data_IF_361639647076
#
_entry.id   IF_361639647076
#
_cell.length_a   1.000
_cell.length_b   1.000
_cell.length_c   1.000
_cell.angle_alpha   90.00
_cell.angle_beta   90.00
_cell.angle_gamma   90.00
#
_symmetry.space_group_name_H-M   'P 1'
#
loop_
_entity.id
_entity.type
_entity.pdbx_description
1 polymer ?
#
# COMPACT_ATOMS: atom_id res chain seq x y z
N UNK A 1 -1.89 32.38 1.25
CA UNK A 1 -1.87 33.55 0.10
C UNK A 1 -1.29 33.58 -0.45
N UNK A 2 0.67 33.31 0.53
CA UNK A 2 1.97 33.52 -0.54
C UNK A 2 1.32 32.61 -1.55
N UNK A 3 1.19 31.45 -1.38
CA UNK A 3 1.35 29.76 -2.14
C UNK A 3 0.20 30.32 -3.25
N UNK A 4 -0.90 30.54 -3.06
CA UNK A 4 -1.60 30.96 -4.01
C UNK A 4 -1.20 31.80 -5.31
N UNK A 5 -0.52 33.46 -4.65
CA UNK A 5 0.07 33.86 -5.76
C UNK A 5 0.94 33.28 -6.86
N UNK A 6 1.95 32.47 -6.33
CA UNK A 6 2.88 31.58 -6.92
C UNK A 6 2.06 30.95 -7.56
N UNK A 7 1.12 30.14 -7.44
CA UNK A 7 0.50 29.17 -8.29
C UNK A 7 -0.29 29.37 -9.29
N UNK A 8 -0.92 31.17 -9.36
CA UNK A 8 -1.27 31.79 -10.46
C UNK A 8 -0.14 32.44 -11.61
N UNK A 9 0.92 32.45 -11.05
CA UNK A 9 2.13 32.72 -12.07
C UNK A 9 2.56 31.34 -12.73
N UNK A 10 1.74 30.75 -12.68
CA UNK A 10 2.14 28.93 -13.79
C UNK A 10 0.94 28.16 -13.81
N UNK A 11 0.08 29.02 -14.61
CA UNK A 11 -1.45 28.40 -14.73
C UNK A 11 -1.31 27.20 -16.04
N UNK A 12 -0.32 27.05 -16.96
CA UNK A 12 -0.18 26.15 -17.76
C UNK A 12 0.10 24.48 -17.04
N UNK A 13 0.26 24.47 -15.77
CA UNK A 13 0.79 23.36 -15.19
C UNK A 13 -0.72 23.00 -14.70
N UNK A 14 -1.09 21.32 -15.14
CA UNK A 14 -1.96 20.65 -14.39
C UNK A 14 -2.00 20.32 -12.76
N UNK A 15 -2.66 20.43 -12.28
CA UNK A 15 -2.36 19.63 -10.92
C UNK A 15 -1.90 18.20 -10.95
N UNK A 16 -2.33 17.18 -11.73
CA UNK A 16 -1.52 16.04 -12.09
C UNK A 16 -0.21 16.27 -12.15
N UNK A 17 0.12 16.93 -13.35
CA UNK A 17 1.56 17.21 -13.53
C UNK A 17 2.12 17.85 -12.44
N UNK A 18 1.55 18.70 -11.23
CA UNK A 18 2.88 19.15 -10.18
C UNK A 18 2.60 18.07 -9.01
N UNK A 19 1.59 17.21 -8.75
CA UNK A 19 1.20 16.21 -7.60
C UNK A 19 2.62 15.31 -8.43
N UNK A 20 2.13 14.67 -9.84
CA UNK A 20 3.85 13.72 -9.94
C UNK A 20 5.41 14.27 -9.81
N UNK A 21 5.16 15.37 -10.26
CA UNK A 21 6.55 16.13 -10.01
C UNK A 21 6.82 15.86 -8.65
N UNK A 22 6.25 16.20 -7.37
CA UNK A 22 6.94 16.40 -6.18
C UNK A 22 6.40 14.82 -5.94
N UNK A 23 5.93 13.87 -6.37
CA UNK A 23 6.45 12.57 -6.00
C UNK A 23 7.38 11.68 -6.35
N UNK A 24 7.83 12.26 -7.82
CA UNK A 24 9.18 11.80 -8.11
C UNK A 24 10.23 12.75 -7.61
N UNK A 25 10.05 14.08 -6.96
CA UNK A 25 11.31 14.83 -6.18
C UNK A 25 11.50 14.30 -4.50
N UNK A 26 10.18 13.72 -4.05
CA UNK A 26 10.20 12.42 -2.81
C UNK A 26 10.51 11.21 -3.37
N UNK A 27 10.58 10.48 -4.49
CA UNK A 27 11.21 9.22 -4.46
C UNK A 27 12.28 9.05 -4.86
N UNK A 28 13.12 10.53 -5.74
CA UNK A 28 14.73 10.39 -5.67
C UNK A 28 15.49 10.80 -4.48
N UNK A 29 15.06 11.63 -3.52
CA UNK A 29 14.97 11.95 -1.99
C UNK A 29 15.40 10.53 -1.10
N UNK A 30 14.25 9.82 -1.73
CA UNK A 30 14.10 8.20 -1.18
C UNK A 30 15.03 7.14 -1.52
N UNK A 31 15.58 7.22 -2.60
CA UNK A 31 16.04 6.23 -3.44
C UNK A 31 17.57 5.87 -3.06
N UNK A 32 18.25 6.97 -1.77
CA UNK A 32 19.56 6.13 -1.08
C UNK A 32 18.82 5.65 0.07
N UNK A 33 17.87 5.16 0.51
CA UNK A 33 17.36 4.96 1.70
C UNK A 33 16.91 3.57 1.76
N UNK A 34 16.88 2.77 2.47
CA UNK A 34 16.30 1.46 2.83
C UNK A 34 14.85 1.67 3.45
N UNK A 35 13.56 0.70 2.97
CA UNK A 35 12.52 0.96 3.35
C UNK A 35 12.54 0.04 4.43
N UNK A 36 12.14 0.56 5.36
CA UNK A 36 11.59 -0.47 6.94
C UNK A 36 10.35 -0.41 7.14
N UNK A 37 9.60 -1.58 6.79
CA UNK A 37 8.06 -1.87 6.98
C UNK A 37 7.90 -2.35 8.30
N UNK A 38 7.17 -1.81 9.20
CA UNK A 38 6.90 -2.15 10.94
C UNK A 38 5.44 -2.19 10.85
N UNK A 39 5.35 -3.37 11.06
CA UNK A 39 3.52 -3.80 11.65
C UNK A 39 3.13 -3.22 12.80
N UNK A 40 1.84 -2.46 13.62
CA UNK A 40 1.23 -2.38 14.61
C UNK A 40 2.33 -3.06 15.87
N UNK A 41 2.45 -4.33 16.25
CA UNK A 41 3.45 -4.94 16.80
C UNK A 41 4.29 -4.55 17.06
N UNK A 42 5.26 -3.81 16.33
CA UNK A 42 6.76 -3.38 16.45
C UNK A 42 6.15 -1.55 16.77
N UNK A 43 5.35 -0.98 16.40
CA UNK A 43 5.67 0.55 16.67
C UNK A 43 4.86 0.42 18.01
N UNK A 44 3.95 -0.49 18.51
CA UNK A 44 3.87 -0.85 19.99
C UNK A 44 5.29 -0.85 20.79
N UNK A 45 5.77 -1.60 20.23
CA UNK A 45 7.25 -2.20 21.49
C UNK A 45 7.78 -0.63 21.24
N UNK A 46 8.39 -0.15 20.05
CA UNK A 46 9.10 0.71 19.78
C UNK A 46 8.44 2.00 21.01
N UNK A 47 6.91 2.33 20.67
CA UNK A 47 6.78 3.56 21.43
C UNK A 47 7.07 2.99 23.20
N UNK A 48 6.63 1.96 23.40
CA UNK A 48 6.97 1.59 24.81
C UNK A 48 8.22 1.59 25.54
N UNK A 49 9.23 1.17 24.57
CA UNK A 49 10.37 1.71 24.69
C UNK A 49 10.67 3.72 24.91
N UNK A 50 10.14 4.23 24.12
CA UNK A 50 10.24 5.85 23.76
C UNK A 50 9.72 6.20 25.72
N UNK A 51 8.58 5.51 25.98
CA UNK A 51 7.60 5.63 27.11
C UNK A 51 8.87 5.29 28.30
N UNK A 52 9.71 4.73 28.61
CA UNK A 52 10.48 3.86 29.51
C UNK A 52 9.57 3.16 29.99
N UNK A 53 8.73 2.23 29.16
CA UNK A 53 7.40 1.24 29.55
C UNK A 53 8.32 0.08 29.32
N UNK A 54 9.45 -0.39 28.40
CA UNK A 54 9.78 -1.16 28.34
C UNK A 54 11.72 -1.34 28.01
N UNK A 55 12.01 -1.93 28.79
CA UNK A 55 13.62 -1.23 28.50
C UNK A 55 14.53 -2.60 28.25
N UNK A 56 13.75 -3.53 27.92
CA UNK A 56 14.72 -4.44 27.15
C UNK A 56 15.98 -4.30 26.41
N UNK A 57 17.36 -4.39 26.49
CA UNK A 57 18.48 -4.34 26.07
C UNK A 57 17.68 -4.23 24.08
N UNK A 58 17.28 -5.46 23.80
CA UNK A 58 17.55 -5.56 22.06
C UNK A 58 16.34 -4.96 22.04
N UNK A 59 15.29 -4.54 22.25
CA UNK A 59 14.26 -3.83 22.13
C UNK A 59 14.76 -2.20 22.08
N UNK A 60 15.54 -1.63 23.09
CA UNK A 60 16.25 0.11 23.09
C UNK A 60 16.98 0.01 21.96
N UNK A 61 17.75 -1.50 21.64
CA UNK A 61 18.80 -1.33 20.49
C UNK A 61 18.44 -1.35 18.98
N UNK A 62 17.36 -1.82 18.98
CA UNK A 62 16.65 -1.96 17.58
C UNK A 62 15.88 -0.29 17.46
N UNK A 63 15.59 0.16 18.50
CA UNK A 63 15.06 1.84 18.46
C UNK A 63 15.99 2.67 18.12
N UNK A 64 17.36 2.62 19.12
CA UNK A 64 18.41 3.15 18.75
C UNK A 64 19.09 2.85 16.84
N UNK A 65 19.14 1.82 16.75
CA UNK A 65 19.52 1.57 15.27
C UNK A 65 18.59 1.82 14.53
N UNK A 66 16.94 1.98 14.27
CA UNK A 66 16.35 2.87 13.48
C UNK A 66 16.40 4.05 13.36
N UNK A 67 16.35 4.91 14.77
CA UNK A 67 16.84 6.37 14.52
C UNK A 67 18.20 6.66 14.24
N UNK A 68 19.39 5.79 14.16
CA UNK A 68 20.43 6.21 13.68
C UNK A 68 20.65 6.09 12.37
N UNK A 69 19.68 4.78 11.90
CA UNK A 69 19.97 4.78 10.06
C UNK A 69 19.05 5.88 9.64
N UNK A 70 17.97 6.42 10.04
CA UNK A 70 17.20 7.49 9.76
C UNK A 70 17.46 9.15 9.85
N UNK A 71 18.37 9.32 10.84
CA UNK A 71 19.36 10.50 11.34
C UNK A 71 20.19 10.09 10.04
N UNK A 72 20.57 9.59 9.71
CA UNK A 72 22.45 9.63 8.54
C UNK A 72 21.96 9.20 7.48
N UNK A 73 20.19 9.59 6.92
CA UNK A 73 20.03 9.43 5.56
C UNK A 73 20.41 7.94 5.23
N UNK A 74 20.42 6.83 5.86
CA UNK A 74 20.49 5.04 5.68
C UNK A 74 19.09 4.55 5.11
N UNK A 75 17.99 5.25 6.10
CA UNK A 75 16.83 4.15 6.18
C UNK A 75 15.59 5.65 6.23
N UNK A 76 14.08 4.57 5.96
CA UNK A 76 13.13 5.63 6.47
C UNK A 76 12.12 4.38 6.58
N UNK A 77 10.91 4.47 7.75
CA UNK A 77 10.12 3.45 8.19
C UNK A 77 8.69 4.14 7.48
N UNK A 78 8.18 3.68 6.26
CA UNK A 78 6.82 4.09 5.76
C UNK A 78 5.87 3.22 6.64
N UNK A 79 4.50 4.12 6.35
CA UNK A 79 3.09 3.25 6.66
C UNK A 79 2.59 3.20 5.71
N UNK A 80 1.90 2.26 5.62
CA UNK A 80 -0.19 2.35 4.97
C UNK A 80 -1.18 2.79 5.34
N UNK A 81 -2.18 2.77 4.48
CA UNK A 81 -3.29 3.16 4.62
C UNK A 81 -3.83 1.81 6.00
N UNK A 82 -3.36 0.59 5.70
CA UNK A 82 -3.54 -0.53 6.99
C UNK A 82 -3.13 -0.34 8.41
N UNK A 83 -1.86 0.57 8.86
CA UNK A 83 -0.91 1.24 9.99
C UNK A 83 -1.95 2.39 10.07
N UNK A 84 -2.35 3.01 9.31
CA UNK A 84 -3.36 4.24 10.00
C UNK A 84 -4.55 3.60 10.40
N UNK A 85 -5.26 3.00 9.38
CA UNK A 85 -6.16 2.42 10.25
C UNK A 85 -6.67 1.97 11.74
N UNK A 86 -5.05 0.65 11.84
CA UNK A 86 -4.91 0.26 13.03
C UNK A 86 -5.11 1.55 14.22
N UNK A 87 -3.98 2.35 13.94
CA UNK A 87 -3.62 3.30 14.83
C UNK A 87 -4.83 3.93 15.04
N UNK A 88 -5.79 4.10 14.49
CA UNK A 88 -7.52 4.79 14.98
C UNK A 88 -8.06 3.85 15.79
N UNK A 89 -7.68 2.97 15.98
CA UNK A 89 -8.51 1.40 16.74
C UNK A 89 -7.94 1.79 18.41
N UNK A 90 -6.72 2.18 18.40
CA UNK A 90 -6.19 2.31 19.49
C UNK A 90 -7.46 3.60 20.31
N UNK A 91 -8.03 3.06 21.43
CA UNK A 91 -9.24 4.04 21.94
C UNK A 91 -8.13 5.12 23.16
N UNK A 92 -6.69 4.74 23.96
CA UNK A 92 -6.21 5.38 24.72
C UNK A 92 -5.56 6.58 23.43
N UNK A 93 -6.07 8.07 23.55
CA UNK A 93 -5.21 9.41 22.42
C UNK A 93 -4.16 8.98 22.73
N UNK A 94 -3.18 9.19 24.15
CA UNK A 94 -2.07 9.37 24.51
C UNK A 94 -0.90 8.65 24.40
N UNK A 95 -1.49 7.34 23.81
CA UNK A 95 -0.42 5.91 23.09
C UNK A 95 -0.42 6.45 21.89
N UNK A 96 -2.18 6.58 21.32
CA UNK A 96 -2.39 6.63 19.95
C UNK A 96 -1.18 8.53 19.68
N UNK A 97 -1.48 9.08 19.95
CA UNK A 97 -0.57 10.27 19.69
C UNK A 97 1.27 10.08 19.76
N UNK A 98 1.14 9.47 20.76
CA UNK A 98 2.75 8.93 20.70
C UNK A 98 3.38 8.44 19.58
N UNK A 99 2.17 7.32 19.17
CA UNK A 99 2.72 5.92 18.32
C UNK A 99 2.77 7.07 16.74
N UNK A 100 1.77 8.27 16.89
CA UNK A 100 1.69 9.22 15.95
C UNK A 100 3.34 9.73 16.00
N UNK A 101 3.42 10.33 16.83
CA UNK A 101 4.99 11.01 16.59
C UNK A 101 6.06 10.39 16.56
N UNK A 102 6.00 8.75 17.01
CA UNK A 102 6.98 7.75 16.41
C UNK A 102 6.98 8.06 15.29
N UNK A 103 5.93 7.19 14.67
CA UNK A 103 5.53 7.17 13.12
C UNK A 103 6.36 8.72 12.24
N UNK A 104 5.88 9.88 12.77
CA UNK A 104 6.63 10.76 11.80
C UNK A 104 7.97 11.12 12.08
N UNK A 105 8.79 10.62 13.31
CA UNK A 105 10.11 10.25 13.34
C UNK A 105 10.42 9.66 12.48
N UNK A 106 10.41 8.46 12.56
CA UNK A 106 11.28 7.14 11.77
C UNK A 106 10.53 6.88 10.19
N UNK A 107 9.38 7.78 9.98
CA UNK A 107 8.75 7.82 8.40
C UNK A 107 9.29 8.93 8.06
N UNK A 108 9.66 10.01 8.11
CA UNK A 108 10.32 11.15 7.79
C UNK A 108 8.65 11.54 7.21
N UNK A 109 7.52 11.22 7.32
CA UNK A 109 6.60 11.83 7.14
C UNK A 109 5.90 11.28 5.60
N UNK A 110 6.98 9.79 5.41
CA UNK A 110 6.28 9.20 4.24
C UNK A 110 5.43 7.78 4.53
N UNK A 111 4.77 7.86 3.57
CA UNK A 111 3.91 6.55 3.40
C UNK A 111 3.48 5.66 2.15
N UNK A 112 3.65 4.78 1.82
CA UNK A 112 3.02 4.14 0.81
C UNK A 112 1.46 4.66 0.29
N UNK A 113 1.21 4.98 -1.11
CA UNK A 113 0.18 5.03 -1.40
C UNK A 113 -0.72 3.84 -1.26
N UNK A 114 -2.36 4.73 -1.35
CA UNK A 114 -3.20 3.81 -0.92
C UNK A 114 -3.47 1.73 -1.89
N UNK A 115 -3.62 0.47 -0.77
CA UNK A 115 -3.62 -0.36 -1.76
C UNK A 115 -4.61 0.27 -3.11
N UNK A 116 -5.55 0.36 -3.32
CA UNK A 116 -6.42 0.63 -4.96
C UNK A 116 -5.47 1.07 -5.80
N UNK A 117 -4.70 2.46 -5.21
CA UNK A 117 -3.83 3.15 -5.78
C UNK A 117 -3.04 2.36 -6.76
N UNK A 118 -2.19 1.39 -5.31
CA UNK A 118 -0.76 0.52 -5.40
C UNK A 118 -1.42 -0.19 -7.24
N UNK A 119 -2.42 -0.78 -6.77
CA UNK A 119 -2.98 -1.89 -8.24
C UNK A 119 -3.34 -1.73 -9.84
N UNK A 120 -3.76 0.02 -8.92
CA UNK A 120 -4.36 0.76 -10.60
C UNK A 120 -2.95 0.87 -11.33
N UNK A 121 -2.32 1.39 -10.56
CA UNK A 121 -0.39 1.82 -10.93
C UNK A 121 0.29 0.60 -11.25
N UNK A 122 0.33 -0.43 -10.99
CA UNK A 122 0.39 -1.86 -11.55
C UNK A 122 0.02 -2.39 -12.44
N UNK A 123 -1.02 -1.77 -12.69
CA UNK A 123 -2.12 -2.30 -14.00
C UNK A 123 -1.58 -1.18 -15.16
N UNK A 124 -1.60 -0.22 -14.64
CA UNK A 124 -1.24 0.94 -15.76
C UNK A 124 -0.07 0.63 -16.40
N UNK A 125 0.86 0.50 -14.92
CA UNK A 125 2.50 0.45 -15.94
C UNK A 125 2.45 -1.06 -16.73
N UNK A 126 1.52 -2.31 -16.48
CA UNK A 126 2.01 -3.56 -16.91
C UNK A 126 1.26 -3.16 -18.58
N UNK A 127 0.08 -2.79 -18.46
CA UNK A 127 -0.43 -2.24 -19.58
C UNK A 127 0.00 -1.74 -20.86
N UNK A 128 0.85 -0.29 -20.32
CA UNK A 128 1.29 0.08 -21.21
C UNK A 128 2.94 -0.36 -21.26
N UNK A 129 3.24 -1.40 -20.59
CA UNK A 129 4.43 -2.34 -21.07
C UNK A 129 4.14 -3.23 -21.92
N UNK A 130 3.26 -3.82 -22.33
CA UNK A 130 2.85 -4.56 -23.05
C UNK A 130 2.51 -3.98 -24.05
N UNK A 131 1.58 -2.65 -24.65
CA UNK A 131 1.66 -2.03 -25.71
C UNK A 131 3.06 -1.14 -26.12
N UNK A 132 4.11 -1.86 -25.49
CA UNK A 132 5.82 -1.53 -26.23
C UNK A 132 6.06 -0.53 -25.58
N UNK A 133 5.37 0.74 -24.56
CA UNK A 133 6.07 1.68 -24.08
C UNK A 133 7.08 1.41 -23.42
N UNK A 134 8.61 1.98 -23.72
CA UNK A 134 10.06 1.64 -22.76
C UNK A 134 10.34 2.67 -21.99
N UNK A 135 9.64 3.61 -22.06
CA UNK A 135 10.10 4.99 -20.93
C UNK A 135 9.39 5.41 -19.81
N UNK A 136 8.79 4.30 -19.17
CA UNK A 136 8.25 3.84 -18.04
C UNK A 136 8.87 4.62 -16.63
N UNK A 137 8.19 5.15 -16.09
CA UNK A 137 9.23 4.91 -14.95
C UNK A 137 8.94 4.24 -14.20
N UNK A 138 10.01 3.41 -12.85
CA UNK A 138 9.89 2.22 -12.50
C UNK A 138 8.74 2.64 -11.10
N UNK A 139 8.17 1.47 -11.15
CA UNK A 139 6.94 1.19 -9.45
C UNK A 139 7.66 1.91 -8.50
N UNK A 140 8.74 1.28 -8.52
CA UNK A 140 9.21 1.87 -6.65
C UNK A 140 8.95 3.13 -6.62
N UNK A 141 9.50 3.96 -7.59
CA UNK A 141 9.19 5.59 -7.37
C UNK A 141 8.00 6.77 -7.24
N UNK A 142 6.99 5.44 -7.91
CA UNK A 142 5.67 5.95 -7.89
C UNK A 142 4.58 5.18 -6.50
N UNK A 143 5.44 4.86 -5.78
CA UNK A 143 4.56 4.37 -4.77
C UNK A 143 4.62 4.94 -3.07
N UNK A 144 5.48 6.00 -2.98
CA UNK A 144 5.58 7.11 -1.99
C UNK A 144 4.61 8.14 -2.08
N UNK A 145 4.08 8.41 -0.91
CA UNK A 145 3.55 9.57 -0.97
C UNK A 145 3.66 10.32 0.80
N UNK A 146 2.71 11.36 1.18
CA UNK A 146 2.99 11.90 2.50
C UNK A 146 1.71 11.43 3.19
N UNK A 147 2.00 11.40 4.30
CA UNK A 147 1.04 10.67 5.65
C UNK A 147 -0.14 11.10 5.25
N UNK A 148 -0.33 12.28 4.96
CA UNK A 148 -1.51 13.51 5.01
C UNK A 148 -2.58 12.95 3.40
N UNK A 149 -1.61 11.89 2.91
CA UNK A 149 -2.16 11.31 1.46
C UNK A 149 -2.71 9.96 1.78
N UNK A 150 -2.55 9.67 3.04
CA UNK A 150 -2.28 7.89 3.23
C UNK A 150 -3.61 7.52 2.52
N UNK A 151 -4.85 8.30 2.41
CA UNK A 151 -5.91 7.74 2.57
C UNK A 151 -6.37 8.19 0.92
N UNK A 152 -5.19 8.43 0.28
CA UNK A 152 -5.88 9.22 -1.22
C UNK A 152 -5.68 10.34 -1.30
N UNK A 153 -5.49 11.50 -2.66
CA UNK A 153 -5.48 12.58 -2.66
C UNK A 153 -6.65 12.99 -2.89
N UNK A 154 -7.15 14.10 -1.93
CA UNK A 154 -8.27 14.98 -2.18
C UNK A 154 -7.81 16.46 -1.94
N UNK A 155 -8.58 16.88 -3.06
CA UNK A 155 -8.26 18.91 -3.22
C UNK A 155 -9.75 19.40 -3.73
N UNK A 156 -9.91 20.70 -2.80
CA UNK A 156 -11.06 21.52 -3.05
C UNK A 156 -11.39 21.67 -4.46
N UNK A 157 -12.58 20.96 -4.83
CA UNK A 157 -13.05 21.30 -6.48
C UNK A 157 -14.50 21.68 -6.59
N UNK A 158 -14.93 22.27 -7.74
CA UNK A 158 -15.99 22.82 -8.03
C UNK A 158 -16.62 24.36 -7.07
N UNK A 159 -15.60 25.08 -6.96
CA UNK A 159 -15.42 26.32 -6.40
C UNK A 159 -15.73 27.26 -6.66
N UNK A 160 -16.85 27.98 -6.42
CA UNK A 160 -17.25 29.44 -7.08
C UNK A 160 -16.04 30.12 -7.81
N UNK A 161 -14.72 29.66 -7.74
CA UNK A 161 -13.80 30.51 -8.18
C UNK A 161 -13.20 30.17 -9.51
N UNK A 162 -12.82 31.26 -10.61
CA UNK A 162 -12.62 31.26 -11.52
C UNK A 162 -11.82 29.43 -11.98
N UNK A 163 -10.93 28.77 -13.28
CA UNK A 163 -10.54 27.70 -13.27
C UNK A 163 -8.98 28.22 -12.92
N UNK A 164 -8.23 29.38 -13.25
CA UNK A 164 -7.12 29.45 -13.13
C UNK A 164 -7.25 29.62 -11.34
N UNK A 165 -8.09 30.47 -10.40
CA UNK A 165 -7.77 30.83 -9.34
C UNK A 165 -8.08 29.09 -8.76
N UNK A 166 -9.23 28.25 -9.15
CA UNK A 166 -9.19 26.98 -8.41
C UNK A 166 -7.90 26.22 -8.62
N UNK A 167 -7.73 25.73 -9.61
CA UNK A 167 -6.17 25.56 -10.15
C UNK A 167 -5.41 25.51 -9.03
N UNK A 168 -4.70 26.93 -9.06
CA UNK A 168 -3.86 27.91 -7.76
C UNK A 168 -4.09 27.13 -6.58
N UNK A 169 -5.65 26.93 -5.98
CA UNK A 169 -6.33 26.91 -4.62
C UNK A 169 -5.78 25.61 -4.47
N UNK A 170 -6.04 24.32 -5.56
CA UNK A 170 -5.65 22.76 -5.23
C UNK A 170 -4.44 22.63 -4.94
N UNK A 171 -3.60 23.46 -6.00
CA UNK A 171 -2.16 23.08 -5.65
C UNK A 171 -1.66 23.51 -4.53
N UNK A 172 -1.66 25.38 -4.14
CA UNK A 172 -1.55 25.47 -2.42
C UNK A 172 -2.34 24.47 -1.69
N UNK A 173 -3.38 24.14 -1.56
CA UNK A 173 -3.73 23.12 -0.77
C UNK A 173 -2.54 22.09 -0.87
N UNK A 174 -2.30 21.59 -1.40
CA UNK A 174 -1.68 20.56 -1.89
C UNK A 174 -0.03 20.68 -1.21
N UNK A 175 0.03 21.85 -1.57
CA UNK A 175 1.44 22.13 -0.31
C UNK A 175 1.29 21.86 1.08
N UNK A 176 0.29 22.52 1.22
CA UNK A 176 -0.24 22.76 2.47
C UNK A 176 0.13 21.35 3.46
N UNK A 177 -1.15 20.43 2.77
CA UNK A 177 -1.12 19.07 2.97
C UNK A 177 0.44 18.09 3.28
N UNK A 178 1.29 18.31 1.94
CA UNK A 178 2.32 17.24 1.73
C UNK A 178 2.85 17.68 2.90
N UNK A 179 2.68 18.95 4.14
CA UNK A 179 3.95 19.35 5.07
C UNK A 179 2.74 18.98 6.30
N UNK A 180 2.16 18.57 6.50
CA UNK A 180 1.05 17.81 7.76
C UNK A 180 1.67 16.79 8.34
N UNK A 181 1.73 16.87 9.60
CA UNK A 181 2.41 15.44 9.99
C UNK A 181 0.97 14.52 10.68
N UNK A 182 1.66 13.51 10.55
CA UNK A 182 0.60 12.36 11.13
C UNK A 182 -0.56 13.44 12.64
N UNK A 183 1.24 13.08 13.69
CA UNK A 183 0.49 13.68 14.93
C UNK A 183 -0.25 14.95 14.76
N UNK A 184 -0.94 16.05 13.63
CA UNK A 184 -1.53 16.59 13.49
C UNK A 184 -2.44 16.53 13.06
N UNK A 185 -2.49 15.22 12.27
CA UNK A 185 -3.57 14.38 11.67
C UNK A 185 -4.12 14.39 12.37
N UNK A 186 -3.94 13.08 13.68
CA UNK A 186 -4.22 12.48 14.73
C UNK A 186 -5.08 13.79 15.92
N UNK A 187 -4.52 14.53 15.56
CA UNK A 187 -4.88 15.79 16.96
C UNK A 187 -6.36 16.64 15.98
N UNK A 188 -6.34 17.05 14.44
CA UNK A 188 -7.46 17.17 14.47
C UNK A 188 -8.59 16.58 13.90
N UNK A 189 -8.67 14.73 13.53
CA UNK A 189 -9.36 14.54 13.46
C UNK A 189 -9.99 13.57 15.08
N UNK A 190 -8.94 13.33 15.87
CA UNK A 190 -9.61 13.67 17.12
C UNK A 190 -10.33 12.17 17.60
N UNK A 191 -11.55 11.95 18.20
CA UNK A 191 -12.67 10.80 18.15
C UNK A 191 -13.12 10.82 17.12
N UNK A 192 -13.70 11.80 16.12
CA UNK A 192 -14.04 11.36 15.21
C UNK A 192 -13.98 10.69 13.70
N UNK A 193 -13.03 9.88 14.18
CA UNK A 193 -13.03 8.33 12.98
C UNK A 193 -14.43 7.45 13.73
N UNK A 194 -14.84 6.81 12.47
CA UNK A 194 -16.13 6.24 12.50
C UNK A 194 -15.24 4.78 13.25
N UNK A 195 -16.20 3.95 14.32
CA UNK A 195 -15.55 2.77 14.55
C UNK A 195 -15.75 1.48 13.64
N UNK A 196 -14.42 1.38 14.03
CA UNK A 196 -14.26 -0.35 13.47
C UNK A 196 -15.90 -1.15 13.08
N UNK A 197 -15.62 -1.07 11.84
CA UNK A 197 -16.96 -1.71 11.20
C UNK A 197 -16.72 -3.30 11.14
N UNK A 198 -18.23 -3.94 11.34
CA UNK A 198 -17.88 -5.05 11.03
C UNK A 198 -17.87 -6.17 10.09
N UNK A 199 -17.73 -5.71 9.02
CA UNK A 199 -17.55 -5.73 7.21
C UNK A 199 -16.20 -7.02 7.43
N UNK A 200 -14.92 -7.03 8.00
CA UNK A 200 -14.37 -7.41 8.12
C UNK A 200 -14.68 -8.90 8.86
N UNK A 201 -15.35 -8.99 10.06
CA UNK A 201 -15.37 -10.05 10.35
C UNK A 201 -17.07 -10.94 9.93
N UNK A 202 -17.64 -9.87 9.10
CA UNK A 202 -18.83 -10.44 7.73
C UNK A 202 -18.20 -11.26 7.18
N UNK A 203 -17.13 -10.41 6.17
CA UNK A 203 -16.39 -11.30 5.56
C UNK A 203 -15.77 -12.53 5.88
N UNK A 204 -14.98 -12.55 7.32
CA UNK A 204 -14.18 -13.78 6.92
C UNK A 204 -15.50 -14.92 7.76
N UNK A 205 -16.68 -14.67 7.81
CA UNK A 205 -17.51 -15.74 8.31
C UNK A 205 -18.03 -16.31 6.69
N UNK A 206 -18.42 -14.94 6.04
CA UNK A 206 -18.67 -15.67 4.62
C UNK A 206 -17.32 -16.80 3.88
N UNK A 207 -16.30 -16.10 4.02
CA UNK A 207 -15.45 -16.74 3.40
C UNK A 207 -15.15 -18.17 3.94
N UNK A 208 -15.32 -18.61 5.35
CA UNK A 208 -15.26 -19.72 6.06
C UNK A 208 -16.28 -20.65 6.01
N UNK A 209 -17.47 -20.14 5.62
CA UNK A 209 -18.27 -20.71 5.12
C UNK A 209 -17.97 -21.30 3.51
N UNK A 210 -17.85 -20.08 2.94
CA UNK A 210 -17.79 -20.76 1.05
C UNK A 210 -16.38 -21.91 1.08
N UNK A 211 -15.20 -21.88 1.98
CA UNK A 211 -14.60 -23.11 2.44
C UNK A 211 -14.57 -24.01 2.87
N UNK A 212 -15.67 -24.24 3.63
CA UNK A 212 -16.37 -25.41 4.12
C UNK A 212 -17.27 -26.21 2.71
N UNK A 213 -18.03 -25.22 2.38
CA UNK A 213 -18.63 -25.99 0.71
C UNK A 213 -17.73 -25.97 -0.36
N UNK A 214 -16.79 -25.88 -0.07
CA UNK A 214 -15.79 -25.98 -2.03
C UNK A 214 -14.69 -27.14 -0.72
N UNK A 215 -14.56 -27.74 -0.16
CA UNK A 215 -13.13 -27.85 0.66
C UNK A 215 -12.65 -29.27 -0.07
N UNK A 216 -13.14 -30.12 -1.04
CA UNK A 216 -13.19 -31.10 -1.71
C UNK A 216 -12.26 -30.62 -2.76
N UNK A 217 -12.41 -28.86 -3.20
CA UNK A 217 -12.16 -28.51 -4.54
C UNK A 217 -10.65 -27.97 -4.45
N UNK A 218 -10.39 -27.87 -3.07
CA UNK A 218 -8.85 -27.29 -2.55
C UNK A 218 -7.42 -28.28 -2.29
N UNK A 219 -7.24 -29.14 -3.33
CA UNK A 219 -6.48 -30.27 -3.47
C UNK A 219 -4.92 -29.55 -3.35
N UNK A 220 -4.50 -28.60 -3.94
CA UNK A 220 -3.12 -28.49 -4.17
C UNK A 220 -3.38 -26.83 -3.99
N UNK A 221 -1.83 -26.44 -3.23
CA UNK A 221 -1.95 -24.93 -3.28
C UNK A 221 -1.69 -24.15 -4.44
N UNK A 222 -1.55 -24.83 -5.80
CA UNK A 222 -1.49 -24.25 -7.29
C UNK A 222 -2.90 -24.43 -7.25
N UNK A 223 -3.46 -25.16 -7.22
CA UNK A 223 -5.36 -25.59 -7.76
C UNK A 223 -5.80 -24.06 -7.22
N UNK A 224 -5.89 -23.90 -5.29
CA UNK A 224 -6.58 -23.02 -4.72
C UNK A 224 -5.96 -21.60 -4.97
N UNK A 225 -4.67 -21.71 -5.19
CA UNK A 225 -3.91 -20.41 -5.56
C UNK A 225 -4.98 -19.97 -7.32
N UNK A 226 -5.11 -20.91 -8.00
CA UNK A 226 -5.41 -20.55 -9.40
C UNK A 226 -7.20 -20.37 -9.11
N UNK A 227 -7.37 -20.64 -8.20
CA UNK A 227 -9.07 -20.48 -7.72
C UNK A 227 -9.13 -19.02 -7.35
N UNK A 228 -8.16 -18.92 -6.52
CA UNK A 228 -8.61 -17.30 -6.13
C UNK A 228 -8.13 -16.11 -6.87
N UNK A 229 -6.88 -16.89 -7.26
CA UNK A 229 -6.54 -15.56 -8.87
C UNK A 229 -7.60 -15.17 -9.86
N UNK A 230 -8.62 -16.35 -10.15
CA UNK A 230 -9.80 -15.78 -10.61
C UNK A 230 -10.88 -14.69 -10.04
N UNK A 231 -10.98 -15.48 -8.98
CA UNK A 231 -11.81 -14.14 -7.98
C UNK A 231 -11.30 -12.63 -7.43
N UNK A 232 -10.00 -13.10 -7.74
CA UNK A 232 -9.19 -11.65 -7.50
C UNK A 232 -9.21 -10.76 -9.06
N UNK A 233 -9.62 -11.86 -10.00
CA UNK A 233 -9.00 -11.09 -11.48
C UNK A 233 -10.85 -10.43 -12.11
N UNK A 234 -11.71 -11.15 -11.08
CA UNK A 234 -13.56 -10.56 -11.25
C UNK A 234 -13.00 -9.06 -10.67
N UNK A 235 -12.73 -8.31 -9.40
CA UNK A 235 -12.48 -7.18 -9.17
C UNK A 235 -11.37 -6.74 -10.08
N UNK A 236 -10.71 -7.03 -10.57
CA UNK A 236 -9.14 -5.95 -11.01
C UNK A 236 -9.59 -6.16 -12.94
N UNK A 237 -10.44 -7.13 -13.18
CA UNK A 237 -10.40 -7.30 -14.74
C UNK A 237 -11.67 -5.51 -15.17
N UNK A 238 -12.01 -5.38 -14.65
CA UNK A 238 -13.04 -3.67 -14.89
C UNK A 238 -12.11 -2.56 -14.48
N UNK A 239 -11.34 -2.72 -13.99
CA UNK A 239 -10.25 -1.28 -13.69
C UNK A 239 -9.12 -1.58 -14.79
N UNK A 240 -8.69 -2.48 -15.44
CA UNK A 240 -7.79 -2.96 -16.67
C UNK A 240 -8.10 -2.56 -18.12
N UNK A 241 -9.85 -2.88 -17.75
CA UNK A 241 -10.84 -2.16 -19.30
C UNK A 241 -11.06 -0.49 -18.67
N UNK A 242 -11.20 -0.35 -18.17
CA UNK A 242 -11.32 1.14 -17.42
C UNK A 242 -10.19 1.82 -17.66
N UNK A 243 -8.59 1.52 -17.54
CA UNK A 243 -7.86 1.80 -17.85
C UNK A 243 -7.93 1.92 -19.22
N UNK A 244 -8.15 0.84 -20.05
CA UNK A 244 -7.63 0.98 -21.55
C UNK A 244 -8.45 1.73 -22.54
N UNK A 245 -9.81 1.76 -21.35
CA UNK A 245 -10.65 2.78 -22.08
C UNK A 245 -10.23 4.33 -22.43
N UNK A 246 -9.97 4.58 -21.18
CA UNK A 246 -9.00 6.24 -20.81
C UNK A 246 -8.18 6.30 -22.02
N UNK A 247 -6.95 5.18 -21.91
CA UNK A 247 -5.94 5.33 -22.86
C UNK A 247 -6.46 6.03 -24.27
N UNK A 248 -7.65 4.85 -24.65
CA UNK A 248 -8.35 4.74 -25.87
C UNK A 248 -9.01 6.57 -26.21
N UNK A 249 -9.32 7.26 -25.13
CA UNK A 249 -10.20 7.67 -25.34
C UNK A 249 -9.51 9.15 -25.73
N UNK A 250 -8.26 9.36 -24.54
CA UNK A 250 -7.00 10.25 -25.33
C UNK A 250 -6.78 10.26 -26.09
N UNK A 251 -6.87 9.07 -27.06
CA UNK A 251 -5.93 9.09 -28.31
C UNK A 251 -7.16 9.18 -29.53
N UNK A 252 -8.25 9.19 -29.08
CA UNK A 252 -9.48 8.94 -30.57
C UNK A 252 -10.56 9.70 -30.30
N UNK A 253 -10.64 10.58 -28.72
CA UNK A 253 -11.60 11.59 -28.38
C UNK A 253 -12.76 10.88 -28.36
N UNK A 254 -12.75 9.05 -28.37
CA UNK A 254 -14.23 8.26 -28.53
C UNK A 254 -14.27 8.01 -27.00
N UNK A 255 -15.10 8.53 -25.93
CA UNK A 255 -15.61 7.75 -24.87
C UNK A 255 -16.32 6.39 -24.89
N UNK A 256 -16.23 5.43 -24.41
CA UNK A 256 -16.82 4.02 -24.42
C UNK A 256 -17.89 3.94 -23.07
N UNK A 257 -19.25 3.82 -22.95
CA UNK A 257 -20.17 3.46 -22.01
C UNK A 257 -19.72 2.21 -21.18
N UNK A 258 -19.44 2.64 -20.15
CA UNK A 258 -18.69 1.53 -18.61
C UNK A 258 -20.16 0.82 -18.40
N UNK A 259 -20.89 0.02 -19.30
CA UNK A 259 -21.85 -0.45 -19.10
C UNK A 259 -22.68 -1.22 -20.47
N UNK A 260 -23.59 -2.47 -20.48
CA UNK A 260 -23.82 -3.09 -21.55
C UNK A 260 -23.10 -3.77 -21.69
N UNK A 261 -23.39 -4.60 -22.87
CA UNK A 261 -22.46 -5.56 -23.96
C UNK A 261 -21.30 -5.51 -24.33
N UNK A 262 -20.60 -4.77 -24.54
CA UNK A 262 -19.78 -3.96 -25.26
C UNK A 262 -18.70 -4.07 -24.22
N UNK A 263 -19.04 -3.07 -23.07
CA UNK A 263 -18.08 -3.04 -21.93
C UNK A 263 -17.93 -4.70 -21.19
N UNK A 264 -18.82 -5.00 -21.38
CA UNK A 264 -18.76 -6.25 -20.30
C UNK A 264 -18.09 -7.46 -21.14
N UNK A 265 -18.36 -7.43 -22.46
CA UNK A 265 -17.11 -8.77 -23.66
C UNK A 265 -15.85 -7.95 -23.52
N UNK A 266 -15.55 -6.63 -23.32
CA UNK A 266 -14.18 -6.35 -23.01
C UNK A 266 -13.75 -6.60 -21.26
N UNK A 267 -14.55 -5.99 -20.45
CA UNK A 267 -14.12 -7.19 -19.19
C UNK A 267 -13.62 -8.91 -19.00
N UNK A 268 -14.72 -9.38 -19.66
CA UNK A 268 -14.47 -10.99 -19.95
C UNK A 268 -12.84 -11.58 -20.69
N UNK A 269 -12.44 -10.09 -21.71
CA UNK A 269 -11.51 -10.25 -22.94
C UNK A 269 -10.59 -10.06 -21.77
N UNK A 270 -10.36 -9.27 -20.91
CA UNK A 270 -9.01 -9.12 -20.05
C UNK A 270 -9.09 -9.57 -18.90
N UNK A 271 -9.82 -10.30 -18.40
CA UNK A 271 -10.31 -11.42 -17.48
C UNK A 271 -9.41 -12.86 -17.80
N UNK A 272 -10.06 -12.87 -18.90
CA UNK A 272 -9.49 -14.61 -20.03
C UNK A 272 -7.50 -13.89 -19.76
N UNK A 273 -7.85 -12.98 -20.87
CA UNK A 273 -5.64 -12.10 -21.05
C UNK A 273 -5.25 -12.52 -19.91
N UNK A 274 -5.68 -11.94 -18.38
CA UNK A 274 -4.94 -11.97 -16.91
C UNK A 274 -4.67 -12.98 -16.38
N UNK A 275 -5.85 -14.25 -16.97
CA UNK A 275 -5.84 -15.56 -16.09
C UNK A 275 -4.97 -16.19 -17.17
N UNK A 276 -4.55 -15.82 -18.24
CA UNK A 276 -3.45 -16.93 -19.11
C UNK A 276 -1.90 -15.89 -18.53
N UNK A 277 -2.21 -14.57 -18.47
CA UNK A 277 -0.94 -13.86 -18.35
C UNK A 277 0.19 -14.18 -17.14
N UNK A 278 -0.98 -14.38 -15.83
CA UNK A 278 0.07 -14.83 -14.86
C UNK A 278 0.09 -16.13 -14.51
N UNK A 279 0.11 -16.70 -15.39
CA UNK A 279 0.86 -18.24 -15.42
C UNK A 279 2.91 -17.71 -15.55
N UNK A 280 2.91 -16.54 -15.96
CA UNK A 280 4.14 -16.18 -16.67
C UNK A 280 4.68 -15.24 -14.98
N UNK A 281 6.17 -15.24 -15.08
CA UNK A 281 6.77 -14.55 -13.28
C UNK A 281 6.64 -13.39 -13.60
N UNK A 282 6.63 -12.64 -14.49
CA UNK A 282 7.13 -11.02 -15.47
C UNK A 282 5.68 -10.52 -14.74
N UNK A 283 4.50 -11.17 -14.95
CA UNK A 283 3.29 -10.80 -14.60
C UNK A 283 3.30 -10.81 -12.92
N UNK A 284 3.90 -11.70 -12.46
CA UNK A 284 3.31 -11.78 -10.98
C UNK A 284 4.24 -10.56 -10.39
N UNK A 285 5.44 -10.20 -10.95
CA UNK A 285 6.12 -9.19 -10.81
C UNK A 285 5.78 -7.65 -11.16
N UNK A 286 5.20 -7.85 -11.93
CA UNK A 286 4.55 -6.36 -11.92
C UNK A 286 3.08 -6.26 -11.53
N UNK A 287 2.57 -7.00 -11.30
CA UNK A 287 1.09 -7.06 -10.16
C UNK A 287 1.31 -7.70 -9.32
N UNK A 288 2.37 -6.92 -8.82
CA UNK A 288 2.86 -7.48 -6.95
C UNK A 288 1.59 -7.63 -6.27
N UNK A 289 1.19 -6.54 -5.90
CA UNK A 289 0.10 -6.29 -5.28
C UNK A 289 -1.06 -7.39 -5.06
N UNK A 290 -1.94 -7.62 -6.43
CA UNK A 290 -2.43 -8.91 -6.72
C UNK A 290 -1.70 -10.46 -6.49
N UNK A 291 -0.30 -10.52 -7.07
CA UNK A 291 0.03 -11.40 -6.78
C UNK A 291 0.07 -11.85 -5.11
N UNK A 292 1.20 -11.20 -4.41
CA UNK A 292 0.90 -11.15 -2.81
C UNK A 292 -0.32 -11.27 -2.42
N UNK A 293 -1.37 -10.36 -2.51
CA UNK A 293 -2.79 -11.23 -1.69
C UNK A 293 -3.34 -12.08 -1.94
N UNK A 294 -3.54 -12.58 -3.24
CA UNK A 294 -3.38 -13.97 -4.05
C UNK A 294 -3.31 -14.94 -3.22
N UNK A 295 -1.44 -15.10 -2.93
CA UNK A 295 -0.93 -16.23 -2.53
C UNK A 295 -1.30 -16.07 -0.67
N UNK A 296 -1.60 -15.03 -0.02
CA UNK A 296 -1.48 -15.12 1.37
C UNK A 296 -3.40 -15.71 1.52
N UNK A 297 -4.04 -15.46 0.40
CA UNK A 297 -5.45 -15.91 0.90
C UNK A 297 -6.06 -17.59 0.33
N UNK A 298 -4.62 -17.73 -0.53
CA UNK A 298 -4.87 -19.19 -1.50
C UNK A 298 -3.93 -19.97 -0.13
N UNK A 299 -2.64 -19.59 0.63
CA UNK A 299 -2.31 -20.13 1.93
C UNK A 299 -3.60 -20.67 2.83
N UNK A 300 -4.16 -19.42 3.41
CA UNK A 300 -5.43 -19.64 4.05
C UNK A 300 -6.32 -20.83 3.72
N UNK A 301 -7.03 -20.93 2.35
CA UNK A 301 -7.71 -21.31 2.47
C UNK A 301 -7.36 -22.68 2.32
N UNK A 302 -6.06 -22.95 1.51
CA UNK A 302 -5.19 -24.40 1.30
C UNK A 302 -5.03 -25.03 2.65
N UNK A 303 -4.73 -24.77 3.16
CA UNK A 303 -4.77 -24.90 5.14
C UNK A 303 -6.12 -25.06 5.85
N UNK A 304 -6.72 -26.50 5.48
CA UNK A 304 -8.01 -26.80 6.20
C UNK A 304 -8.21 -26.55 7.52
N UNK A 305 -6.90 -26.69 8.26
CA UNK A 305 -6.39 -26.39 9.66
C UNK A 305 -7.28 -24.91 9.62
N UNK A 306 -6.83 -24.01 9.32
CA UNK A 306 -6.98 -22.32 9.56
C UNK A 306 -7.93 -22.20 8.72
N UNK A 307 -8.43 -20.59 9.13
CA UNK A 307 -9.64 -20.10 9.06
C UNK A 307 -9.09 -18.31 9.18
N UNK A 308 -10.01 -17.74 8.28
CA UNK A 308 -10.02 -16.06 8.39
C UNK A 308 -10.38 -15.45 9.22
N UNK A 309 -9.53 -14.91 9.87
CA UNK A 309 -10.39 -14.11 10.78
C UNK A 309 -10.23 -12.53 10.61
N UNK A 310 -10.39 -11.39 10.84
CA UNK A 310 -10.51 -10.02 10.83
C UNK A 310 -9.57 -9.37 10.37
N UNK A 311 -8.64 -9.72 11.45
CA UNK A 311 -7.40 -9.21 11.61
C UNK A 311 -6.32 -9.83 10.22
N UNK A 312 -6.75 -10.74 9.35
CA UNK A 312 -5.71 -11.30 8.16
C UNK A 312 -6.15 -10.41 7.07
N UNK A 313 -7.38 -9.82 6.94
CA UNK A 313 -7.18 -8.89 5.73
C UNK A 313 -6.37 -8.04 6.30
N UNK A 314 -6.48 -6.79 7.20
CA UNK A 314 -5.22 -6.12 7.41
C UNK A 314 -3.68 -6.43 7.31
N UNK A 315 -3.53 -8.21 7.78
CA UNK A 315 -2.08 -8.34 7.74
C UNK A 315 -1.57 -8.70 6.66
N UNK A 316 -2.54 -8.84 5.38
CA UNK A 316 -2.29 -9.27 3.96
C UNK A 316 -1.75 -7.83 3.14
N UNK A 317 -2.88 -6.84 3.81
CA UNK A 317 -2.42 -5.61 3.26
C UNK A 317 -0.94 -4.81 3.47
N UNK A 318 -0.83 -5.50 4.76
CA UNK A 318 0.58 -4.77 5.53
C UNK A 318 1.98 -5.76 4.45
N UNK A 319 1.46 -6.87 4.16
CA UNK A 319 2.48 -7.75 3.29
C UNK A 319 2.58 -7.88 2.36
N UNK A 320 1.14 -7.29 1.10
CA UNK A 320 1.23 -6.45 -0.02
C UNK A 320 1.78 -5.34 -0.32
N UNK A 321 1.80 -4.29 0.88
CA UNK A 321 2.22 -3.42 1.14
C UNK A 321 3.88 -3.17 1.08
N UNK A 322 4.31 -4.14 2.02
CA UNK A 322 6.03 -4.52 2.84
C UNK A 322 6.74 -5.14 1.66
N UNK A 323 6.23 -5.91 1.16
CA UNK A 323 7.26 -6.81 0.41
C UNK A 323 6.91 -6.63 -1.06
N UNK A 324 5.93 -5.77 -1.38
CA UNK A 324 5.63 -5.35 -2.72
C UNK A 324 7.27 -4.08 -2.77
N UNK A 325 7.37 -3.32 -1.69
CA UNK A 325 8.07 -2.18 -1.72
C UNK A 325 9.20 -1.77 -0.91
N UNK A 326 9.26 -2.78 0.29
CA UNK A 326 9.94 -2.18 1.27
C UNK A 326 10.85 -3.10 1.17
N UNK A 327 12.35 -2.75 1.78
CA UNK A 327 13.70 -3.80 1.69
C UNK A 327 13.77 -4.59 3.11
N UNK A 328 13.06 -4.30 4.34
CA UNK A 328 12.86 -5.01 4.97
C UNK A 328 10.96 -5.05 5.65
N UNK A 329 10.68 -6.34 6.40
CA UNK A 329 9.69 -6.15 7.19
C UNK A 329 9.58 -6.79 8.43
N UNK A 330 9.51 -5.83 9.18
CA UNK A 330 9.23 -6.37 10.92
C UNK A 330 7.52 -6.71 10.77
N UNK A 331 7.36 -7.82 11.33
CA UNK A 331 6.26 -8.71 11.66
C UNK A 331 5.62 -9.77 12.71
N UNK A 332 4.63 -10.14 12.75
CA UNK A 332 4.47 -11.28 14.02
C UNK A 332 4.72 -12.62 12.99
N UNK A 333 5.23 -13.67 13.63
CA UNK A 333 5.30 -15.11 13.53
C UNK A 333 4.65 -15.78 12.63
N UNK A 334 3.44 -15.33 13.15
CA UNK A 334 2.09 -16.36 12.19
C UNK A 334 3.13 -15.70 10.22
N UNK A 335 2.57 -14.36 9.94
CA UNK A 335 2.69 -13.76 8.90
C UNK A 335 4.04 -13.80 8.30
N UNK A 336 5.38 -14.28 9.03
CA UNK A 336 6.67 -14.59 8.63
C UNK A 336 6.47 -15.55 7.68
N UNK A 337 5.89 -16.79 8.37
CA UNK A 337 5.75 -18.40 8.61
C UNK A 337 5.35 -18.46 7.09
N UNK A 338 4.17 -17.45 6.64
CA UNK A 338 3.31 -17.60 5.79
C UNK A 338 3.87 -16.79 4.37
N UNK A 339 4.43 -16.19 4.72
CA UNK A 339 5.02 -15.57 3.36
C UNK A 339 6.64 -15.72 3.54
N UNK A 340 7.43 -16.46 3.62
CA UNK A 340 8.48 -17.26 3.77
C UNK A 340 8.20 -18.80 3.60
N UNK A 341 7.01 -19.21 3.39
CA UNK A 341 7.23 -20.31 3.55
C UNK A 341 7.43 -21.01 1.77
N UNK A 342 8.18 -22.13 1.58
CA UNK A 342 8.79 -22.28 0.53
C UNK A 342 8.06 -22.46 -0.95
N UNK A 343 6.87 -22.96 -0.84
CA UNK A 343 5.74 -22.75 -2.05
C UNK A 343 5.27 -21.73 -1.93
N UNK A 344 5.24 -20.85 -1.43
CA UNK A 344 5.17 -19.22 -1.64
C UNK A 344 6.44 -18.59 -1.65
N UNK A 345 7.25 -18.24 -0.89
CA UNK A 345 8.43 -17.75 -0.88
C UNK A 345 8.82 -16.39 -1.41
N UNK A 346 7.09 -15.17 -1.06
CA UNK A 346 7.57 -13.81 -1.51
C UNK A 346 8.45 -13.32 -0.86
N UNK A 347 8.77 -13.14 0.04
CA UNK A 347 10.10 -12.55 0.60
C UNK A 347 11.48 -12.91 -0.57
N UNK A 348 11.62 -14.05 -0.99
CA UNK A 348 12.61 -14.10 -1.74
C UNK A 348 12.19 -13.89 -3.07
N UNK A 349 10.92 -13.78 -3.67
CA UNK A 349 10.78 -13.24 -4.62
C UNK A 349 10.78 -11.64 -4.97
N UNK A 350 10.20 -10.96 -3.86
CA UNK A 350 10.39 -9.91 -3.86
C UNK A 350 11.77 -9.06 -3.09
N UNK A 351 12.47 -10.00 -2.74
CA UNK A 351 14.01 -9.63 -2.07
C UNK A 351 13.83 -8.56 -0.93
N UNK A 352 12.41 -8.90 -0.09
CA UNK A 352 12.06 -8.30 1.80
C UNK A 352 12.26 -8.79 2.59
N UNK A 353 13.36 -8.64 3.53
CA UNK A 353 13.79 -9.44 4.71
C UNK A 353 12.59 -9.60 5.85
N UNK A 354 12.21 -10.70 6.06
CA UNK A 354 11.39 -10.49 6.86
C UNK A 354 12.01 -11.18 8.20
N UNK A 355 10.78 -10.48 9.79
CA UNK A 355 11.73 -10.91 10.93
C UNK A 355 10.62 -10.71 11.78
N UNK A 356 10.20 -11.48 12.53
CA UNK A 356 9.15 -11.48 12.96
C UNK A 356 9.46 -11.38 14.96
N UNK A 357 10.68 -11.18 15.09
CA UNK A 357 10.84 -10.72 16.81
C UNK A 357 11.76 -9.38 16.36
N UNK A 358 12.56 -8.72 17.66
CA UNK A 358 13.43 -7.65 17.68
C UNK A 358 14.76 -8.07 17.21
N UNK A 359 15.12 -9.51 17.61
CA UNK A 359 16.59 -9.83 17.04
C UNK A 359 17.34 -10.11 15.65
N UNK A 360 15.79 -10.30 15.02
CA UNK A 360 15.62 -10.89 14.08
C UNK A 360 15.91 -9.52 13.01
N UNK A 361 14.98 -8.44 13.61
CA UNK A 361 15.06 -6.99 13.06
C UNK A 361 16.24 -6.46 13.00
N UNK A 362 17.00 -6.28 14.49
CA UNK A 362 18.08 -6.12 13.85
C UNK A 362 19.10 -7.00 13.08
N UNK A 363 19.31 -7.60 13.09
CA UNK A 363 20.29 -8.46 12.45
C UNK A 363 20.00 -8.25 10.45
N UNK A 364 18.40 -8.00 10.41
CA UNK A 364 18.04 -7.76 9.16
C UNK A 364 18.64 -6.33 8.62
N UNK A 365 18.23 -5.57 9.83
CA UNK A 365 18.58 -3.76 9.40
C UNK A 365 20.24 -3.83 9.48
N UNK A 366 21.13 -5.07 10.12
CA UNK A 366 22.58 -4.62 9.98
C UNK A 366 23.43 -4.74 8.92
N UNK A 367 22.59 -5.97 8.03
CA UNK A 367 23.30 -6.74 6.90
C UNK A 367 23.62 -6.26 5.53
N UNK A 368 22.79 -4.88 5.38
CA UNK A 368 23.29 -3.93 4.83
C UNK A 368 24.15 -2.75 5.05
N UNK A 369 25.57 -2.87 5.61
CA UNK A 369 26.13 -2.35 5.67
C UNK A 369 27.17 -1.48 4.40
#
# INVERSE_FOLDING_TARGET
MAGIRRHLESPGVSLGEYVRRRQMELADELVPRQAVYLDQKFWIILRDVVAGARTATDEVELLELLRERVGSGRAFCPISESSFAELFKQRDTRTREATARLIDELSLGVSLIPFDERVVLEMESFILSEGGRKDLVPLHRLMWSKLSYILGQVHPARTGFDAATELALQKAFFDHMWTISLSEMVRIIGASMPPDGDAFHTLAKRLNAGNAQHADELRSFNQTYGIELRGGLDLVAPLAADIVGEIAERATGRSMLRDGDEWNDLVRQWHAFLAEAFKKDEVKDALRTLHINTSLHAAVRWNKAQRFEANDFHDFHHAAAALGYCDVFLTERGLKSMVTASHIALDTRYGCRVAADVREGISALRERA
#
